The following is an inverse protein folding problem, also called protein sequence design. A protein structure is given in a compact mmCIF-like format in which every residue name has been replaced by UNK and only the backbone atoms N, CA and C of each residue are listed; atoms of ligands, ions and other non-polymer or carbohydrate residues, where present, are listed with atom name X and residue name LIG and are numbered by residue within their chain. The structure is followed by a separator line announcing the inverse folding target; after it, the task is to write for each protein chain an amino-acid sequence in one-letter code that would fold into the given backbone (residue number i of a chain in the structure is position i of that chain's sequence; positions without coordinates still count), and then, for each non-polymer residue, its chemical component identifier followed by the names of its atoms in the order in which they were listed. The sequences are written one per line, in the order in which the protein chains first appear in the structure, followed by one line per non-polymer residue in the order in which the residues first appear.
data_IF_923020655379
#
_entry.id   IF_923020655379
#
_cell.length_a   1.000
_cell.length_b   1.000
_cell.length_c   1.000
_cell.angle_alpha   90.00
_cell.angle_beta   90.00
_cell.angle_gamma   90.00
#
_symmetry.space_group_name_H-M   'P 1'
#
loop_
_entity.id
_entity.type
_entity.pdbx_description
1 polymer ?
#
# COMPACT_ATOMS: atom_id res chain seq x y z
N UNK A 1 24.34 -2.10 -6.26
CA UNK A 1 23.21 -2.79 -7.73
C UNK A 1 22.10 -2.08 -7.52
N UNK A 2 21.94 -1.85 -8.48
CA UNK A 2 20.49 -1.17 -8.25
C UNK A 2 19.48 -2.14 -8.52
N UNK A 3 18.43 -2.01 -7.34
CA UNK A 3 17.08 -2.39 -6.68
C UNK A 3 16.43 -2.89 -7.94
N UNK A 4 15.86 -4.19 -7.90
CA UNK A 4 14.61 -4.57 -9.00
C UNK A 4 13.30 -4.76 -8.56
N UNK A 5 12.53 -4.59 -9.68
CA UNK A 5 11.08 -4.52 -8.82
C UNK A 5 10.80 -5.99 -8.07
N UNK A 6 11.00 -6.79 -8.38
CA UNK A 6 11.62 -7.66 -7.57
C UNK A 6 11.98 -7.60 -6.16
N UNK A 7 13.33 -7.24 -5.67
CA UNK A 7 13.26 -7.01 -4.76
C UNK A 7 12.61 -5.88 -4.11
N UNK A 8 12.12 -4.70 -4.49
CA UNK A 8 10.73 -3.84 -4.31
C UNK A 8 9.68 -4.93 -3.52
N UNK A 9 9.13 -5.77 -4.05
CA UNK A 9 8.01 -6.63 -3.90
C UNK A 9 8.29 -7.65 -3.07
N UNK A 10 9.57 -8.14 -3.22
CA UNK A 10 10.03 -9.01 -1.67
C UNK A 10 10.21 -8.90 -0.90
N UNK A 11 10.76 -7.06 -1.01
CA UNK A 11 10.83 -6.54 0.45
C UNK A 11 9.42 -6.17 1.33
N UNK A 12 8.36 -5.35 0.23
CA UNK A 12 7.20 -5.04 0.49
C UNK A 12 6.12 -6.17 1.00
N UNK A 13 6.67 -7.66 0.80
CA UNK A 13 5.72 -8.82 0.95
C UNK A 13 6.55 -9.32 2.31
N UNK A 14 7.61 -8.92 2.50
CA UNK A 14 8.16 -9.36 3.97
C UNK A 14 8.02 -8.57 5.28
N UNK A 15 7.88 -6.76 4.91
CA UNK A 15 7.26 -6.34 5.35
C UNK A 15 6.16 -6.87 6.11
N UNK A 16 4.96 -7.00 5.11
CA UNK A 16 3.50 -6.68 5.34
C UNK A 16 3.65 -8.49 5.96
N UNK A 17 4.51 -9.39 5.88
CA UNK A 17 4.02 -10.78 6.64
C UNK A 17 4.62 -10.16 8.35
N UNK A 18 5.56 -9.17 8.42
CA UNK A 18 6.17 -8.80 9.96
C UNK A 18 4.85 -8.01 10.53
N UNK A 19 3.89 -7.15 9.53
CA UNK A 19 2.71 -6.89 10.46
C UNK A 19 1.68 -7.93 10.82
N UNK A 20 2.03 -8.77 9.57
CA UNK A 20 0.38 -9.95 9.72
C UNK A 20 1.25 -10.67 11.30
N UNK A 21 2.51 -11.26 11.46
CA UNK A 21 2.82 -11.79 12.42
C UNK A 21 3.60 -10.85 12.93
N UNK A 22 3.46 -10.18 13.71
CA UNK A 22 4.70 -8.68 14.44
C UNK A 22 4.76 -9.92 15.27
N UNK A 23 6.51 -9.24 16.45
CA UNK A 23 6.55 -9.93 17.83
C UNK A 23 6.02 -9.88 18.81
N UNK A 24 5.86 -10.32 19.32
CA UNK A 24 4.79 -10.95 20.99
C UNK A 24 4.66 -9.12 21.82
N UNK A 25 6.32 -8.91 21.62
CA UNK A 25 6.17 -7.70 22.41
C UNK A 25 5.47 -6.88 21.90
N UNK A 26 4.90 -6.65 20.52
CA UNK A 26 4.19 -5.23 20.01
C UNK A 26 2.95 -5.10 20.02
N UNK A 27 2.79 -6.43 19.96
CA UNK A 27 1.29 -7.04 20.70
C UNK A 27 0.74 -6.64 22.15
N UNK A 28 1.78 -7.18 22.71
CA UNK A 28 1.59 -6.22 24.35
C UNK A 28 1.60 -4.95 24.50
N UNK A 29 2.33 -4.36 23.74
CA UNK A 29 2.43 -2.59 23.51
C UNK A 29 1.33 -2.24 22.87
N UNK A 30 0.50 -3.16 22.44
CA UNK A 30 -1.27 -2.83 21.77
C UNK A 30 -1.19 -2.76 20.10
N UNK A 31 0.05 -3.22 19.64
CA UNK A 31 0.47 -2.93 18.28
C UNK A 31 -0.74 -4.11 17.46
N UNK A 32 -1.87 -3.96 17.14
CA UNK A 32 -2.71 -4.61 16.20
C UNK A 32 -2.71 -5.50 14.89
N UNK A 33 -2.00 -7.22 14.69
CA UNK A 33 -1.92 -7.29 13.85
C UNK A 33 -2.26 -7.02 12.28
N UNK A 34 -1.88 -7.39 11.52
CA UNK A 34 -2.92 -7.27 9.95
C UNK A 34 -3.72 -8.52 10.18
N UNK A 35 -4.88 -8.65 9.89
CA UNK A 35 -5.59 -9.71 9.34
C UNK A 35 -5.66 -10.40 8.57
N UNK A 36 -5.36 -11.91 8.53
CA UNK A 36 -4.33 -12.69 7.55
C UNK A 36 -5.64 -12.14 6.03
N UNK A 37 -6.47 -12.02 5.79
CA UNK A 37 -7.76 -11.93 4.35
C UNK A 37 -7.29 -10.59 3.90
N UNK A 38 -7.10 -9.74 4.67
CA UNK A 38 -6.38 -7.78 4.68
C UNK A 38 -5.03 -8.05 4.17
N UNK A 39 -4.21 -9.09 4.76
CA UNK A 39 -2.99 -9.37 4.31
C UNK A 39 -2.96 -10.40 2.75
N UNK A 40 -3.73 -11.20 2.52
CA UNK A 40 -3.86 -11.68 1.35
C UNK A 40 -4.43 -10.40 0.40
N UNK A 41 -5.45 -9.54 0.55
CA UNK A 41 -5.60 -8.87 -0.51
C UNK A 41 -4.50 -7.45 -0.70
N UNK A 42 -3.83 -7.48 0.54
CA UNK A 42 -2.85 -6.28 0.05
C UNK A 42 -1.72 -7.31 -0.85
N UNK A 43 -1.23 -8.48 -1.00
CA UNK A 43 -0.22 -9.09 -1.12
C UNK A 43 -0.49 -9.05 -2.74
N UNK A 44 -1.58 -9.62 -3.27
CA UNK A 44 -2.10 -8.95 -4.34
C UNK A 44 -2.09 -7.56 -5.22
N UNK A 45 -2.44 -7.37 -4.27
CA UNK A 45 -2.54 -5.29 -4.51
C UNK A 45 -0.97 -4.99 -4.61
N UNK A 46 -0.14 -5.44 -4.09
CA UNK A 46 1.46 -5.13 -4.31
C UNK A 46 1.98 -5.34 -5.05
N UNK A 47 1.25 -6.82 -5.71
CA UNK A 47 2.25 -7.17 -7.29
C UNK A 47 1.72 -6.78 -8.57
N UNK A 48 0.23 -6.05 -8.36
CA UNK A 48 0.04 -5.07 -9.74
C UNK A 48 0.39 -3.74 -9.57
N UNK A 49 0.32 -3.16 -8.06
CA UNK A 49 0.97 -1.88 -7.99
C UNK A 49 2.61 -1.77 -8.79
N UNK A 50 3.13 -3.09 -8.19
CA UNK A 50 4.72 -2.51 -8.03
C UNK A 50 5.34 -3.39 -9.80
N UNK A 51 4.11 -4.15 -10.68
CA UNK A 51 4.94 -5.19 -12.29
C UNK A 51 3.94 -4.42 -12.61
N UNK A 52 2.66 -3.89 -12.77
CA UNK A 52 1.82 -3.94 -14.06
C UNK A 52 1.53 -2.15 -13.61
N UNK A 53 1.33 -0.93 -12.38
CA UNK A 53 1.77 0.29 -13.01
C UNK A 53 3.31 0.70 -12.42
N UNK A 54 4.27 -0.25 -12.17
CA UNK A 54 5.46 -0.20 -11.76
C UNK A 54 6.00 0.71 -11.14
N UNK A 55 5.25 0.69 -9.78
CA UNK A 55 5.67 2.11 -8.60
C UNK A 55 6.57 1.50 -7.71
N UNK A 56 6.92 2.88 -7.79
CA UNK A 56 8.38 2.22 -6.33
C UNK A 56 7.94 1.62 -5.11
N UNK A 57 8.84 0.91 -4.39
CA UNK A 57 8.35 0.71 -3.48
C UNK A 57 7.33 1.67 -2.37
N UNK A 58 6.52 1.29 -1.46
CA UNK A 58 5.62 1.59 -0.81
C UNK A 58 6.38 1.48 0.71
N UNK A 59 5.75 2.55 1.56
CA UNK A 59 5.80 2.50 2.83
C UNK A 59 4.37 1.39 3.41
N UNK A 60 4.91 0.63 4.24
CA UNK A 60 3.34 0.33 4.87
C UNK A 60 3.61 0.27 6.29
N UNK A 61 2.18 -0.19 6.93
CA UNK A 61 1.77 0.46 8.28
C UNK A 61 0.50 -0.55 8.79
N UNK A 62 0.34 -1.28 9.39
CA UNK A 62 -0.98 -1.36 10.37
C UNK A 62 -2.40 -0.10 10.52
N UNK A 63 -3.00 -0.15 10.17
CA UNK A 63 -4.43 0.91 10.92
C UNK A 63 -4.94 -0.08 11.92
N UNK A 64 -6.09 0.67 12.56
CA UNK A 64 -7.08 0.14 13.40
C UNK A 64 -7.31 -1.16 12.75
N UNK A 65 -8.23 -1.73 13.87
CA UNK A 65 -9.02 -2.85 13.53
C UNK A 65 -8.27 -4.49 12.69
N UNK A 66 -7.12 -4.44 12.65
CA UNK A 66 -6.21 -5.03 11.84
C UNK A 66 -6.05 -4.79 10.10
N UNK A 67 -6.74 -3.71 9.60
CA UNK A 67 -6.22 -3.09 8.29
C UNK A 67 -4.66 -2.67 7.68
N UNK A 68 -4.23 -2.85 6.81
CA UNK A 68 -2.83 -2.01 6.14
C UNK A 68 -2.87 -1.09 5.68
N UNK A 69 -2.23 -0.07 5.51
CA UNK A 69 -2.33 0.86 4.67
C UNK A 69 -1.12 1.32 4.17
N UNK A 70 -0.82 1.54 2.60
CA UNK A 70 0.43 1.47 1.62
C UNK A 70 0.14 2.56 1.05
N UNK A 71 1.40 3.31 1.52
CA UNK A 71 1.21 4.76 0.78
C UNK A 71 3.01 5.10 0.13
N UNK A 72 2.94 5.83 -0.67
CA UNK A 72 4.13 7.03 -1.04
C UNK A 72 4.04 8.48 -0.31
N UNK A 73 5.39 8.60 -0.54
CA UNK A 73 5.21 10.70 0.26
C UNK A 73 6.46 11.18 -1.12
N UNK A 74 6.05 12.51 -1.57
CA UNK A 74 6.95 13.19 -2.44
C UNK A 74 6.88 14.14 -1.52
N UNK A 75 7.28 15.35 -2.66
CA UNK A 75 7.21 16.90 -1.67
C UNK A 75 6.05 17.20 -1.38
N UNK A 76 5.52 17.15 -0.32
CA UNK A 76 4.56 17.96 0.14
C UNK A 76 3.34 16.92 -0.38
N UNK A 77 2.92 16.04 -1.29
CA UNK A 77 2.03 15.66 -1.85
C UNK A 77 2.02 13.78 -1.47
N UNK A 78 0.88 13.08 -1.19
CA UNK A 78 0.88 12.01 -0.90
C UNK A 78 0.12 10.79 -1.46
N UNK A 79 0.36 9.99 -2.03
CA UNK A 79 -0.63 8.86 -2.32
C UNK A 79 -1.10 7.45 -1.43
N UNK A 80 -2.24 7.21 -0.29
CA UNK A 80 -2.49 6.27 0.40
C UNK A 80 -3.22 5.33 -0.41
N UNK A 81 -2.77 4.14 0.24
CA UNK A 81 -4.05 3.34 -0.02
C UNK A 81 -4.08 2.49 1.34
N UNK A 82 -5.63 2.49 1.64
CA UNK A 82 -5.65 2.24 2.64
C UNK A 82 -7.19 0.43 2.73
N UNK A 83 -6.65 -0.48 3.13
CA UNK A 83 -7.13 -1.92 2.75
C UNK A 83 -7.63 -1.79 4.37
N UNK A 84 -9.18 -1.86 4.79
CA UNK A 84 -9.85 -1.57 6.20
C UNK A 84 -10.35 -3.10 6.22
N UNK A 85 -10.09 -3.43 7.54
CA UNK A 85 -10.72 -4.81 8.28
C UNK A 85 -12.03 -4.61 8.51
N UNK A 86 -12.68 -3.48 8.52
CA UNK A 86 -14.19 -3.38 9.27
C UNK A 86 -14.59 -3.30 7.95
N UNK A 87 -15.81 -3.64 7.20
CA UNK A 87 -16.38 -3.44 5.92
C UNK A 87 -15.50 -4.06 4.85
N UNK A 88 -14.59 -4.80 5.15
CA UNK A 88 -13.77 -5.41 3.89
C UNK A 88 -13.27 -4.09 3.00
N UNK A 89 -12.65 -3.48 2.76
CA UNK A 89 -12.73 -2.61 1.28
C UNK A 89 -11.48 -1.95 1.31
N UNK A 90 -11.09 -1.66 0.31
CA UNK A 90 -9.75 -0.88 -0.40
C UNK A 90 -10.31 0.94 -1.10
N UNK A 91 -9.24 1.53 -0.46
CA UNK A 91 -9.54 2.78 -0.67
C UNK A 91 -8.59 3.75 -1.10
N UNK A 92 -8.40 4.26 -2.30
CA UNK A 92 -6.92 4.66 -2.76
C UNK A 92 -7.57 6.32 -2.32
N UNK A 93 -6.32 6.97 -2.09
CA UNK A 93 -6.71 9.12 -1.79
C UNK A 93 -5.25 9.01 -1.95
N UNK A 94 -5.69 10.33 -3.05
CA UNK A 94 -4.25 11.15 -3.64
C UNK A 94 -4.75 12.59 -2.57
N UNK A 95 -3.32 12.60 -2.16
CA UNK A 95 -3.41 14.14 -1.27
C UNK A 95 -2.16 15.36 -1.69
N UNK A 96 -3.04 16.35 -2.28
CA UNK A 96 -2.01 17.60 -3.02
C UNK A 96 -2.37 19.06 -2.42
N UNK A 97 -1.60 19.17 -1.80
CA UNK A 97 -1.53 20.79 -1.28
C UNK A 97 -2.43 20.73 -0.01
N UNK A 98 -2.71 19.38 0.69
CA UNK A 98 -3.60 19.24 1.72
C UNK A 98 -4.94 19.09 1.12
N UNK A 99 -5.32 18.89 0.48
CA UNK A 99 -6.76 18.46 -0.66
C UNK A 99 -6.33 17.08 -0.81
N UNK A 100 -6.79 15.85 -0.43
CA UNK A 100 -7.24 14.61 -0.26
C UNK A 100 -8.70 14.33 -1.49
N UNK A 101 -8.22 13.55 -2.35
CA UNK A 101 -8.87 13.26 -3.50
C UNK A 101 -8.93 11.55 -3.93
N UNK A 102 -9.84 10.79 -3.88
CA UNK A 102 -10.66 9.46 -3.97
C UNK A 102 -9.66 9.45 -5.28
N UNK A 103 -8.90 8.26 -5.15
CA UNK A 103 -8.69 8.08 -7.09
C UNK A 103 -9.21 6.57 -7.08
N UNK A 104 -9.79 5.72 -6.01
CA UNK A 104 -10.93 4.50 -6.04
C UNK A 104 -11.42 3.58 -4.79
N UNK A 105 -12.30 3.39 -5.06
CA UNK A 105 -12.59 2.55 -3.71
C UNK A 105 -13.30 1.01 -3.87
N UNK A 106 -13.06 0.31 -3.54
CA UNK A 106 -13.40 -1.04 -3.89
C UNK A 106 -14.06 -2.29 -3.11
N UNK A 107 -15.09 -3.00 -2.28
CA UNK A 107 -15.55 -3.56 -1.64
C UNK A 107 -14.38 -4.83 -1.96
N UNK A 108 -14.04 -5.17 -1.09
CA UNK A 108 -13.03 -6.40 -1.46
C UNK A 108 -14.37 -7.93 -1.34
N UNK A 109 -14.01 -8.92 -2.13
CA UNK A 109 -14.95 -9.90 -2.75
C UNK A 109 -13.72 -11.00 -2.88
N UNK A 110 -13.94 -12.28 -1.57
CA UNK A 110 -12.69 -12.71 -1.27
C UNK A 110 -11.08 -11.96 -0.94
N UNK A 111 -10.36 -12.32 -1.64
CA UNK A 111 -8.81 -11.76 -1.49
C UNK A 111 -8.38 -10.90 -2.50
N UNK A 112 -9.52 -10.17 -3.69
CA UNK A 112 -8.75 -9.52 -4.62
C UNK A 112 -9.53 -8.48 -4.86
N UNK A 113 -9.05 -7.32 -5.12
CA UNK A 113 -8.86 -6.08 -4.78
C UNK A 113 -8.95 -5.71 -6.99
N UNK A 114 -10.42 -5.31 -7.74
CA UNK A 114 -10.58 -5.82 -9.21
C UNK A 114 -10.22 -4.20 -9.48
N UNK A 115 -8.62 -3.93 -9.47
CA UNK A 115 -7.91 -2.45 -10.14
C UNK A 115 -8.48 -3.02 -11.60
N UNK A 116 -8.97 -1.71 -12.22
CA UNK A 116 -8.69 -1.85 -13.46
C UNK A 116 -7.65 -1.04 -13.75
N UNK A 117 -7.22 -1.05 -15.37
CA UNK A 117 -6.20 -0.53 -15.85
C UNK A 117 -6.22 1.25 -15.72
N UNK A 118 -7.07 1.51 -16.03
CA UNK A 118 -7.37 3.06 -15.83
C UNK A 118 -6.87 3.76 -14.48
N UNK A 119 -7.33 3.06 -13.17
CA UNK A 119 -7.10 3.27 -12.31
C UNK A 119 -5.53 2.80 -11.70
N UNK A 120 -4.89 2.40 -11.96
CA UNK A 120 -3.30 2.23 -11.73
C UNK A 120 -2.79 3.15 -12.64
N UNK A 121 -3.50 3.28 -14.24
CA UNK A 121 -2.49 4.36 -14.36
C UNK A 121 -2.69 5.85 -14.06
N UNK A 122 -4.01 5.98 -13.06
CA UNK A 122 -4.46 7.14 -12.37
C UNK A 122 -3.28 7.38 -10.77
N UNK A 123 -2.98 6.04 -10.91
CA UNK A 123 -2.31 5.58 -9.37
C UNK A 123 -0.78 6.01 -9.82
N UNK A 124 0.00 5.73 -10.98
CA UNK A 124 0.88 5.93 -11.47
C UNK A 124 1.23 7.59 -11.57
N UNK A 125 0.07 7.77 -12.47
CA UNK A 125 -0.10 9.53 -13.09
C UNK A 125 0.50 10.41 -11.17
N UNK A 126 -0.19 9.90 -10.25
CA UNK A 126 -0.24 10.54 -9.23
C UNK A 126 1.30 10.62 -8.55
N UNK A 127 1.74 9.58 -8.69
CA UNK A 127 3.36 9.07 -8.02
C UNK A 127 4.18 9.87 -8.97
N UNK A 128 4.25 10.02 -10.54
CA UNK A 128 4.90 10.65 -11.01
C UNK A 128 4.95 12.04 -10.73
N UNK A 129 3.48 12.53 -10.79
CA UNK A 129 3.60 14.14 -10.27
C UNK A 129 4.02 14.18 -8.77
N UNK A 130 4.22 13.12 -7.87
CA UNK A 130 5.18 13.67 -6.74
C UNK A 130 6.28 13.47 -6.64
N UNK A 131 6.62 13.71 -7.74
CA UNK A 131 8.22 14.13 -8.28
C UNK A 131 9.30 12.75 -8.83
N UNK A 132 7.99 11.61 -8.95
CA UNK A 132 8.84 10.63 -9.65
C UNK A 132 9.55 9.53 -8.35
N UNK A 133 10.14 8.21 -8.41
CA UNK A 133 10.96 7.99 -7.15
C UNK A 133 11.38 8.72 -6.50
N UNK A 134 11.30 9.73 -5.45
CA UNK A 134 12.64 10.22 -4.66
C UNK A 134 13.09 8.82 -4.33
N UNK A 135 14.29 8.87 -5.18
CA UNK A 135 15.73 7.80 -4.39
C UNK A 135 15.75 8.73 -3.40
N UNK A 136 15.53 7.97 -2.60
CA UNK A 136 16.49 7.95 -1.14
C UNK A 136 17.50 7.10 -1.20
N UNK A 137 18.67 7.98 -2.10
CA UNK A 137 20.00 7.18 -2.16
C UNK A 137 20.98 7.39 -0.97
N UNK A 138 20.52 6.40 -0.37
CA UNK A 138 20.82 5.62 0.83
C UNK A 138 22.04 4.86 0.43
#
# INVERSE_FOLDING_TARGET
MSRTQADDLNYALRELDELTNPPAEWVAEGIRPVRGDVSAAASKLLRELIFRAELPLPQLAQVADGGVRIWWLGSGEQLTIEIGAEGFSATAFGEVDGRKTTVFHHDIQGDVIAVTADELDQTRALIEGLGGPSALLW
#
